data_IF_505668953610
#
_entry.id   IF_505668953610
#
_cell.length_a   1.000
_cell.length_b   1.000
_cell.length_c   1.000
_cell.angle_alpha   90.00
_cell.angle_beta   90.00
_cell.angle_gamma   90.00
#
_symmetry.space_group_name_H-M   'P 1'
#
loop_
_entity.id
_entity.type
_entity.pdbx_description
1 polymer ?
#
# COMPACT_ATOMS: atom_id res chain seq x y z
N UNK A 1 -0.42 -0.17 1.39
CA UNK A 1 -0.31 0.57 0.08
C UNK A 1 -1.68 1.39 0.19
N UNK A 2 -2.63 2.31 -0.55
CA UNK A 2 -3.32 2.96 -0.50
C UNK A 2 -4.04 3.50 1.30
N UNK A 3 -4.79 1.83 1.32
CA UNK A 3 -5.67 2.34 2.83
C UNK A 3 -5.05 2.65 4.01
N UNK A 4 -3.30 2.17 3.71
CA UNK A 4 -2.73 2.93 5.48
C UNK A 4 -2.45 4.01 4.98
N UNK A 5 -2.44 4.83 3.47
CA UNK A 5 -2.69 6.48 4.02
C UNK A 5 -4.12 6.99 4.12
N UNK A 6 -4.73 6.53 3.66
CA UNK A 6 -6.45 7.00 3.92
C UNK A 6 -6.64 7.51 5.08
N UNK A 7 -5.81 6.12 6.38
CA UNK A 7 -5.41 6.21 7.78
C UNK A 7 -5.22 7.55 8.05
N UNK A 8 -3.74 7.79 7.30
CA UNK A 8 -2.84 8.55 8.27
C UNK A 8 -3.64 9.89 7.74
N UNK A 9 -4.21 10.35 6.72
CA UNK A 9 -4.39 12.02 5.89
C UNK A 9 -6.04 11.70 5.43
N UNK A 10 -6.48 12.58 6.13
CA UNK A 10 -7.70 13.09 5.49
C UNK A 10 -7.85 12.89 4.05
N UNK A 11 -6.46 13.99 3.13
CA UNK A 11 -6.48 14.16 1.85
C UNK A 11 -5.94 13.20 1.02
N UNK A 12 -5.54 11.69 2.02
CA UNK A 12 -5.47 11.05 1.14
C UNK A 12 -6.09 10.06 0.13
N UNK A 13 -6.16 9.76 -1.72
CA UNK A 13 -7.82 9.06 -2.51
C UNK A 13 -8.03 8.20 -1.65
N UNK A 14 -9.42 8.05 -2.05
CA UNK A 14 -10.36 6.70 -1.44
C UNK A 14 -9.53 5.37 -2.36
N UNK A 15 -9.45 3.95 -1.43
CA UNK A 15 -9.43 3.15 -1.81
C UNK A 15 -10.25 1.99 -1.78
N UNK A 16 -10.03 0.87 -2.58
CA UNK A 16 -11.00 -0.09 -2.30
C UNK A 16 -10.62 -1.82 -1.55
N UNK A 17 -9.17 -1.38 -2.50
CA UNK A 17 -7.96 -2.67 -1.96
C UNK A 17 -7.28 -2.89 -0.16
N UNK A 18 -7.25 -3.60 -0.01
CA UNK A 18 -6.61 -3.54 1.74
C UNK A 18 -5.30 -4.76 1.11
N UNK A 19 -3.93 -3.55 1.05
CA UNK A 19 -3.22 -4.20 1.00
C UNK A 19 -2.33 -4.97 2.50
N UNK A 20 -2.12 -6.40 2.48
CA UNK A 20 -1.14 -6.46 3.72
C UNK A 20 0.29 -7.42 3.45
N UNK A 21 1.07 -7.26 4.08
CA UNK A 21 2.54 -7.68 4.44
C UNK A 21 2.71 -8.97 5.46
N UNK A 22 2.86 -9.98 4.53
CA UNK A 22 3.12 -11.13 5.56
C UNK A 22 4.82 -10.64 6.26
N UNK A 23 4.52 -10.32 7.61
CA UNK A 23 5.75 -10.48 8.72
C UNK A 23 6.60 -11.50 8.35
N UNK A 24 6.04 -12.84 8.79
CA UNK A 24 6.57 -14.09 8.98
C UNK A 24 6.06 -14.98 7.85
N UNK A 25 7.09 -16.32 7.92
CA UNK A 25 6.62 -16.68 6.91
C UNK A 25 5.61 -17.54 7.44
N UNK A 26 4.39 -18.15 6.57
CA UNK A 26 3.76 -18.92 7.18
C UNK A 26 4.06 -20.14 7.12
N UNK A 27 4.16 -20.97 8.16
CA UNK A 27 4.97 -22.46 8.38
C UNK A 27 5.07 -23.40 7.00
N UNK A 28 6.73 -23.71 7.37
CA UNK A 28 7.20 -24.18 6.09
C UNK A 28 6.97 -25.80 5.75
N UNK A 29 6.12 -26.24 7.21
CA UNK A 29 6.34 -27.43 7.55
C UNK A 29 5.13 -28.14 6.69
N UNK A 30 4.26 -27.97 5.89
CA UNK A 30 3.19 -28.39 4.60
C UNK A 30 3.91 -27.89 3.45
N UNK A 31 3.89 -29.12 2.83
CA UNK A 31 4.50 -28.84 0.84
C UNK A 31 3.50 -27.78 0.36
N UNK A 32 2.65 -27.01 0.75
CA UNK A 32 1.51 -26.50 0.33
C UNK A 32 1.82 -24.74 -0.38
N UNK A 33 1.56 -24.62 -1.58
CA UNK A 33 1.11 -23.38 -1.92
C UNK A 33 0.98 -22.24 -1.01
N UNK A 34 1.93 -21.03 -1.25
CA UNK A 34 1.55 -20.33 -0.55
C UNK A 34 0.82 -19.32 -0.19
N UNK A 35 -0.28 -19.72 -1.71
CA UNK A 35 -1.64 -18.75 -1.74
C UNK A 35 -2.57 -18.93 -0.90
N UNK A 36 -2.49 -21.00 -0.78
CA UNK A 36 -3.15 -21.60 0.20
C UNK A 36 -3.08 -21.33 1.61
N UNK A 37 -1.74 -21.46 1.94
CA UNK A 37 -1.27 -20.96 3.60
C UNK A 37 -2.03 -19.62 3.72
N UNK A 38 -1.91 -18.62 2.86
CA UNK A 38 -2.66 -17.14 2.95
C UNK A 38 -4.25 -17.68 2.98
N UNK A 39 -4.81 -18.23 2.01
CA UNK A 39 -6.02 -18.58 2.40
C UNK A 39 -6.91 -18.76 3.36
N UNK A 40 -5.89 -20.00 4.19
CA UNK A 40 -6.28 -20.49 5.35
C UNK A 40 -6.16 -20.08 6.44
N UNK A 41 -4.72 -18.90 6.84
CA UNK A 41 -5.03 -17.87 7.58
C UNK A 41 -5.91 -16.83 7.78
N UNK A 42 -6.29 -16.19 6.47
CA UNK A 42 -7.36 -15.27 6.32
C UNK A 42 -8.75 -15.92 6.59
N UNK A 43 -9.06 -17.40 5.72
CA UNK A 43 -10.25 -18.11 6.65
C UNK A 43 -10.54 -18.22 7.96
N UNK A 44 -9.64 -18.20 8.63
CA UNK A 44 -9.17 -18.82 10.29
C UNK A 44 -9.55 -17.02 10.83
N UNK A 45 -8.76 -16.42 10.55
CA UNK A 45 -9.13 -14.80 10.71
C UNK A 45 -10.76 -14.44 10.77
N UNK A 46 -11.02 -14.75 9.57
CA UNK A 46 -12.63 -14.15 8.94
C UNK A 46 -13.46 -15.00 9.72
N UNK A 47 -13.52 -16.11 10.16
CA UNK A 47 -13.99 -16.98 11.26
C UNK A 47 -13.89 -16.37 12.83
N UNK A 48 -13.37 -15.64 13.11
CA UNK A 48 -13.89 -15.08 14.54
C UNK A 48 -15.09 -13.94 14.76
N UNK A 49 -15.76 -14.51 15.31
CA UNK A 49 -16.97 -13.96 16.30
C UNK A 49 -16.29 -12.48 16.88
N UNK A 50 -16.32 -11.14 16.44
CA UNK A 50 -16.03 -10.39 16.68
C UNK A 50 -17.41 -9.54 17.77
N UNK A 51 -18.59 -10.16 17.83
CA UNK A 51 -20.28 -9.22 18.24
C UNK A 51 -20.37 -8.06 17.77
N UNK A 52 -19.98 -8.13 16.23
CA UNK A 52 -19.74 -6.86 15.27
C UNK A 52 -21.22 -7.07 14.72
N UNK A 53 -21.81 -8.00 14.45
CA UNK A 53 -22.50 -8.61 13.49
C UNK A 53 -22.33 -8.88 12.31
N UNK A 54 -20.51 -8.28 11.83
CA UNK A 54 -19.94 -9.27 9.98
C UNK A 54 -19.77 -10.32 10.53
N UNK A 55 -19.93 -10.90 9.15
CA UNK A 55 -19.40 -12.20 8.93
C UNK A 55 -18.09 -11.73 7.65
N UNK A 56 -17.13 -12.35 7.76
CA UNK A 56 -16.45 -12.42 5.98
C UNK A 56 -16.39 -13.92 5.65
N UNK A 57 -16.41 -13.62 4.44
CA UNK A 57 -15.98 -14.94 3.74
C UNK A 57 -14.78 -14.75 2.57
N UNK A 58 -13.79 -15.53 2.78
CA UNK A 58 -12.65 -15.37 1.57
C UNK A 58 -12.67 -16.34 0.96
N UNK A 59 -12.50 -15.61 -0.73
CA UNK A 59 -12.82 -16.35 -1.47
C UNK A 59 -11.57 -17.06 -2.04
N UNK A 60 -11.57 -17.75 -3.29
CA UNK A 60 -9.79 -18.46 -3.88
C UNK A 60 -9.28 -17.19 -4.05
N UNK A 61 -7.85 -17.80 -4.38
CA UNK A 61 -6.85 -16.75 -4.78
C UNK A 61 -7.70 -16.60 -6.05
N UNK A 62 -7.56 -15.10 -6.69
CA UNK A 62 -8.12 -14.49 -8.43
C UNK A 62 -6.73 -14.36 -8.69
N UNK A 63 -5.65 -13.82 -8.71
CA UNK A 63 -4.28 -13.26 -9.09
C UNK A 63 -3.04 -13.54 -8.60
N UNK A 64 -2.33 -13.86 -8.90
CA UNK A 64 -1.13 -14.22 -8.17
C UNK A 64 -0.33 -12.81 -8.47
N UNK A 65 0.08 -12.13 -7.17
CA UNK A 65 0.87 -10.60 -7.34
C UNK A 65 2.34 -10.69 -7.49
N UNK A 66 2.73 -10.30 -8.55
CA UNK A 66 4.21 -10.96 -9.55
C UNK A 66 4.97 -9.62 -8.08
N UNK A 67 4.48 -8.47 -7.84
CA UNK A 67 5.49 -7.29 -7.45
C UNK A 67 6.09 -8.20 -6.05
N UNK A 68 5.52 -8.84 -5.13
CA UNK A 68 6.03 -9.08 -4.26
C UNK A 68 7.04 -10.31 -3.93
N UNK A 69 8.33 -10.35 -3.65
CA UNK A 69 9.46 -11.34 -4.34
C UNK A 69 9.39 -12.57 -3.88
N UNK A 70 8.75 -13.67 -3.20
CA UNK A 70 8.11 -14.73 -3.06
C UNK A 70 6.92 -14.97 -3.62
N UNK A 71 6.38 -14.04 -4.05
CA UNK A 71 4.81 -13.98 -4.88
C UNK A 71 4.09 -13.28 -3.60
N UNK A 72 2.60 -13.16 -4.34
CA UNK A 72 1.34 -12.52 -3.16
C UNK A 72 0.05 -13.05 -4.38
N UNK A 73 -1.03 -12.84 -3.61
CA UNK A 73 -2.41 -13.16 -4.14
C UNK A 73 -3.15 -12.08 -3.67
N UNK A 74 -4.03 -11.65 -4.75
CA UNK A 74 -5.52 -11.03 -4.87
C UNK A 74 -6.75 -11.89 -3.81
N UNK A 75 -7.47 -11.81 -2.98
CA UNK A 75 -8.67 -12.68 -2.60
C UNK A 75 -9.47 -11.69 -2.32
N UNK A 76 -10.68 -12.04 -3.16
CA UNK A 76 -11.70 -11.86 -3.25
C UNK A 76 -12.50 -11.63 -1.42
N UNK A 77 -13.21 -10.67 -1.10
CA UNK A 77 -13.79 -10.57 0.16
C UNK A 77 -15.12 -10.69 0.25
N UNK A 78 -16.21 -11.26 0.36
CA UNK A 78 -17.53 -10.86 0.56
C UNK A 78 -18.20 -10.40 2.26
N UNK A 79 -18.31 -9.29 2.53
CA UNK A 79 -18.70 -8.58 3.56
C UNK A 79 -20.33 -9.00 4.17
N UNK A 80 -20.76 -9.59 5.10
CA UNK A 80 -22.24 -9.49 5.37
C UNK A 80 -22.63 -9.11 6.60
N UNK A 81 -23.87 -8.81 6.93
CA UNK A 81 -24.46 -8.11 7.93
C UNK A 81 -26.01 -8.24 7.86
N UNK A 82 -26.56 -9.03 9.09
CA UNK A 82 -27.64 -9.59 9.15
C UNK A 82 -28.05 -10.42 7.71
N UNK A 83 -27.59 -11.62 7.92
CA UNK A 83 -27.47 -12.66 6.58
C UNK A 83 -27.67 -11.81 5.49
N UNK A 84 -26.92 -10.32 5.11
CA UNK A 84 -27.15 -9.80 3.51
C UNK A 84 -26.02 -9.31 3.02
N UNK A 85 -25.60 -9.56 2.02
CA UNK A 85 -23.66 -8.82 1.56
C UNK A 85 -24.18 -7.31 1.82
N UNK A 86 -23.02 -6.86 2.41
CA UNK A 86 -22.98 -5.65 3.07
C UNK A 86 -21.98 -4.69 2.03
N UNK A 87 -20.92 -5.28 1.61
CA UNK A 87 -19.59 -4.79 0.91
C UNK A 87 -19.07 -6.14 0.11
N UNK A 88 -18.08 -5.89 -0.94
CA UNK A 88 -17.05 -7.15 -1.44
C UNK A 88 -15.79 -6.07 -1.78
N UNK A 89 -14.68 -6.41 -1.63
CA UNK A 89 -13.63 -6.23 -1.97
C UNK A 89 -12.33 -6.98 -1.81
N UNK A 90 -11.78 -6.68 -2.20
CA UNK A 90 -10.51 -7.47 -2.58
C UNK A 90 -9.36 -7.25 -1.24
N UNK A 91 -8.63 -8.35 -0.89
CA UNK A 91 -7.49 -7.99 0.10
C UNK A 91 -6.48 -8.40 -0.58
N UNK A 92 -5.45 -7.77 -1.38
CA UNK A 92 -3.54 -8.09 -1.91
C UNK A 92 -2.73 -8.74 -0.59
N UNK A 93 -2.12 -9.96 -0.59
CA UNK A 93 -1.49 -10.21 0.75
C UNK A 93 -0.04 -10.25 -0.17
N UNK A 94 0.72 -9.62 -0.17
CA UNK A 94 2.34 -9.46 -0.72
C UNK A 94 3.37 -10.49 0.33
N UNK A 95 4.03 -11.25 -0.24
CA UNK A 95 5.33 -12.13 0.78
C UNK A 95 6.52 -12.10 0.42
N UNK A 96 7.08 -11.40 1.13
CA UNK A 96 8.68 -11.27 0.85
C UNK A 96 9.17 -10.76 0.77
N UNK A 97 8.52 -9.44 0.71
CA UNK A 97 8.96 -7.51 0.82
C UNK A 97 9.99 -7.63 1.76
N UNK A 98 10.48 -6.62 1.96
CA UNK A 98 11.38 -6.42 3.42
C UNK A 98 10.29 -5.15 3.89
N UNK A 99 10.13 -5.80 5.49
CA UNK A 99 9.14 -5.44 6.26
C UNK A 99 9.92 -4.81 6.86
N UNK A 100 10.02 -3.77 7.19
CA UNK A 100 10.80 -2.83 8.00
C UNK A 100 10.35 -2.40 9.32
N UNK A 101 11.29 -2.78 10.72
CA UNK A 101 10.75 -2.13 11.96
C UNK A 101 11.83 -0.48 12.52
N UNK A 102 10.93 0.19 13.01
CA UNK A 102 9.46 0.01 13.56
C UNK A 102 8.68 0.27 12.94
N UNK A 103 7.64 -0.01 13.33
CA UNK A 103 5.92 -0.23 12.68
C UNK A 103 5.41 1.45 12.98
N UNK A 104 4.72 1.93 11.96
CA UNK A 104 4.02 2.62 12.97
C UNK A 104 2.27 2.14 13.23
N UNK A 105 1.91 2.78 14.52
CA UNK A 105 0.38 2.19 15.51
C UNK A 105 -0.35 3.45 14.58
N UNK A 106 -1.38 3.05 13.28
CA UNK A 106 -2.34 3.37 12.87
C UNK A 106 -4.14 3.25 13.23
N UNK A 107 -4.57 4.46 13.65
CA UNK A 107 -5.74 4.79 14.35
C UNK A 107 -7.24 4.65 13.25
N UNK A 108 -7.51 3.91 12.90
CA UNK A 108 -8.75 3.74 12.40
C UNK A 108 -9.73 4.77 12.43
N UNK A 109 -10.36 5.37 11.66
CA UNK A 109 -11.60 6.39 12.14
C UNK A 109 -12.39 5.44 12.53
N UNK A 110 -13.11 6.55 13.76
CA UNK A 110 -14.77 5.92 14.06
C UNK A 110 -16.13 5.93 13.34
N UNK A 111 -16.04 5.23 12.14
CA UNK A 111 -17.13 5.23 11.22
C UNK A 111 -18.19 4.56 11.67
N UNK A 112 -18.03 3.64 12.69
CA UNK A 112 -18.83 2.68 12.82
C UNK A 112 -19.12 3.26 14.30
N UNK A 113 -18.43 3.81 15.30
CA UNK A 113 -18.36 4.32 16.59
C UNK A 113 -20.42 4.38 17.00
N UNK A 114 -21.05 4.75 16.36
CA UNK A 114 -22.68 5.09 16.26
C UNK A 114 -23.07 3.63 16.35
N UNK A 115 -22.42 2.96 16.36
CA UNK A 115 -23.23 1.47 16.18
C UNK A 115 -22.41 0.66 16.95
N UNK A 116 -21.30 1.25 17.97
CA UNK A 116 -20.98 0.61 19.16
C UNK A 116 -19.43 -0.30 18.89
N UNK A 117 -19.30 0.18 17.63
CA UNK A 117 -18.30 -0.14 16.99
C UNK A 117 -16.83 0.35 16.75
N UNK A 118 -16.15 0.38 18.00
CA UNK A 118 -14.70 1.52 17.48
C UNK A 118 -14.01 1.43 17.15
N UNK A 119 -13.10 2.13 16.40
CA UNK A 119 -12.11 2.46 15.72
C UNK A 119 -10.97 1.61 15.83
N UNK A 120 -10.59 0.49 15.50
CA UNK A 120 -9.26 -0.03 15.77
C UNK A 120 -7.74 0.50 15.63
N UNK A 121 -6.78 0.33 16.50
CA UNK A 121 -5.25 0.66 16.06
C UNK A 121 -4.67 -0.49 15.39
N UNK A 122 -4.09 -0.63 14.31
CA UNK A 122 -3.20 -1.34 13.42
C UNK A 122 -1.86 -1.16 13.48
N UNK A 123 -0.94 -2.14 13.26
CA UNK A 123 0.74 -1.77 12.63
C UNK A 123 0.70 -1.30 11.10
N UNK A 124 1.31 -0.65 10.65
CA UNK A 124 1.22 -0.44 9.14
C UNK A 124 3.05 -0.12 8.73
N UNK A 125 3.35 -0.24 7.84
CA UNK A 125 4.59 -0.12 7.78
C UNK A 125 4.68 1.51 7.74
N UNK A 126 6.27 2.00 7.89
CA UNK A 126 6.35 3.40 8.12
C UNK A 126 6.37 4.54 7.17
N UNK A 127 5.82 5.30 7.52
CA UNK A 127 5.88 6.41 6.00
C UNK A 127 7.03 6.66 5.24
N UNK A 128 8.20 6.02 5.62
CA UNK A 128 9.64 6.10 4.88
C UNK A 128 9.20 4.61 3.64
N UNK A 129 9.24 3.36 4.81
CA UNK A 129 8.78 2.48 3.61
C UNK A 129 8.26 2.55 2.62
N UNK A 130 6.75 2.97 3.19
CA UNK A 130 5.43 3.68 1.98
C UNK A 130 6.23 4.18 0.90
N UNK A 131 7.10 5.68 1.13
CA UNK A 131 7.43 5.93 0.41
C UNK A 131 8.13 5.64 -0.69
N UNK A 132 9.26 4.43 -0.24
CA UNK A 132 10.30 3.69 -0.50
C UNK A 132 9.48 2.80 -1.82
N UNK A 133 8.56 1.89 -1.35
CA UNK A 133 7.51 1.49 -2.06
C UNK A 133 6.81 1.62 -3.38
N UNK A 134 6.25 3.13 -3.08
CA UNK A 134 5.86 3.57 -4.06
C UNK A 134 6.68 4.33 -5.23
N UNK A 135 8.11 4.86 -4.88
CA UNK A 135 9.30 5.25 -5.98
C UNK A 135 9.65 3.93 -6.48
N UNK A 136 10.03 2.84 -6.14
CA UNK A 136 10.49 1.49 -6.89
C UNK A 136 9.13 1.40 -7.80
N UNK A 137 7.45 1.24 -7.69
CA UNK A 137 7.01 0.71 -8.33
C UNK A 137 6.40 2.42 -9.59
N UNK A 138 7.23 3.71 -9.07
CA UNK A 138 7.17 4.58 -9.95
C UNK A 138 8.67 4.27 -11.38
N UNK A 139 9.54 4.14 -10.14
CA UNK A 139 10.51 4.04 -11.24
C UNK A 139 10.47 2.70 -12.26
N UNK A 140 9.77 1.57 -12.09
CA UNK A 140 9.79 0.58 -12.58
C UNK A 140 9.45 0.44 -13.87
N UNK A 141 10.25 0.10 -15.10
CA UNK A 141 10.42 0.43 -16.70
C UNK A 141 8.97 -1.00 -16.97
N UNK A 142 7.73 -0.27 -17.75
CA UNK A 142 6.81 -1.19 -18.21
C UNK A 142 6.58 -0.94 -19.58
N UNK A 143 5.99 -2.04 -20.15
CA UNK A 143 5.51 -1.86 -21.13
C UNK A 143 4.08 -1.40 -21.61
N UNK A 144 3.61 -1.30 -20.56
CA UNK A 144 2.38 -0.46 -20.38
C UNK A 144 1.91 0.96 -19.92
N UNK A 145 1.30 2.21 -19.95
CA UNK A 145 1.14 3.12 -18.93
C UNK A 145 0.43 2.78 -18.45
N UNK A 146 0.44 3.08 -17.18
CA UNK A 146 -0.54 3.00 -15.99
C UNK A 146 -1.23 3.81 -14.63
N UNK A 147 -1.77 3.15 -13.55
CA UNK A 147 -2.24 3.83 -12.49
C UNK A 147 -0.82 4.55 -11.47
N UNK A 148 0.29 4.78 -11.82
CA UNK A 148 1.41 5.37 -11.48
C UNK A 148 1.16 6.60 -11.35
N UNK A 149 0.54 7.46 -11.73
CA UNK A 149 0.12 8.68 -11.72
C UNK A 149 -0.07 9.16 -10.00
N UNK A 150 -1.02 7.86 -9.66
CA UNK A 150 -1.61 7.67 -8.08
C UNK A 150 -0.47 7.18 -7.28
N UNK A 151 0.87 7.02 -7.74
CA UNK A 151 1.72 6.31 -6.57
C UNK A 151 2.88 7.96 -6.75
N UNK A 152 2.60 9.24 -7.79
CA UNK A 152 3.05 10.11 -7.23
C UNK A 152 2.20 11.27 -6.57
N UNK A 153 0.91 11.17 -6.62
CA UNK A 153 0.19 11.45 -5.38
C UNK A 153 0.33 11.07 -4.33
N UNK A 154 0.49 9.88 -4.00
CA UNK A 154 0.77 9.32 -2.71
C UNK A 154 1.98 9.65 -1.93
N UNK A 155 3.23 9.64 -2.65
CA UNK A 155 4.42 9.80 -2.40
C UNK A 155 4.50 12.00 -2.10
N UNK A 156 3.94 12.41 -2.90
CA UNK A 156 3.77 13.94 -2.79
C UNK A 156 2.99 13.89 -1.51
N UNK A 157 1.56 13.65 -1.21
CA UNK A 157 1.35 13.52 0.66
C UNK A 157 2.00 12.73 1.52
N UNK A 158 2.90 12.46 1.62
CA UNK A 158 4.30 11.96 1.81
C UNK A 158 5.04 12.82 2.24
N UNK A 159 6.03 13.45 1.41
CA UNK A 159 6.37 14.64 1.67
C UNK A 159 5.72 15.69 1.93
N UNK A 160 4.54 16.10 1.82
CA UNK A 160 3.96 17.27 2.16
C UNK A 160 3.64 17.02 4.14
N UNK A 161 3.28 16.03 4.54
CA UNK A 161 2.74 15.72 5.97
C UNK A 161 4.78 16.26 6.68
N UNK A 162 5.77 16.15 5.80
CA UNK A 162 7.07 16.54 6.72
C UNK A 162 7.39 15.95 8.34
N UNK A 163 6.67 14.50 7.98
CA UNK A 163 6.90 13.45 9.23
C UNK A 163 8.25 13.03 8.57
N UNK A 164 8.64 12.34 7.46
CA UNK A 164 9.42 11.24 7.16
C UNK A 164 10.81 11.45 7.85
N UNK A 165 12.22 10.98 8.36
CA UNK A 165 13.39 11.20 8.46
C UNK A 165 13.76 10.53 7.11
N UNK A 166 14.91 11.62 6.80
CA UNK A 166 15.41 11.42 5.16
C UNK A 166 16.42 10.61 5.31
N UNK A 167 17.26 10.17 6.43
CA UNK A 167 18.18 9.00 6.45
C UNK A 167 17.27 7.48 6.44
N UNK A 168 16.10 7.13 7.14
CA UNK A 168 15.16 6.23 7.18
C UNK A 168 14.73 6.16 5.91
N UNK A 169 14.32 7.46 5.10
CA UNK A 169 13.87 7.12 3.95
C UNK A 169 15.42 6.50 2.23
N UNK A 170 16.28 6.82 3.09
CA UNK A 170 17.14 6.18 2.34
C UNK A 170 17.72 4.89 2.76
N UNK A 171 17.61 4.48 3.31
CA UNK A 171 17.66 3.50 4.28
C UNK A 171 16.44 1.86 3.31
N UNK A 172 15.42 2.47 3.46
CA UNK A 172 13.99 1.94 3.01
C UNK A 172 14.14 1.75 1.76
N UNK A 173 14.76 2.83 0.76
CA UNK A 173 14.85 2.55 -0.43
C UNK A 173 15.78 1.74 -0.92
N UNK A 174 16.98 1.79 -0.43
CA UNK A 174 18.19 0.42 -0.21
C UNK A 174 17.67 -1.01 -0.20
N UNK A 175 16.82 -0.62 0.88
CA UNK A 175 16.06 -2.31 1.67
C UNK A 175 15.00 -2.32 0.33
N UNK A 176 14.20 -1.68 -0.06
CA UNK A 176 13.30 -2.29 -0.96
C UNK A 176 13.64 -2.30 -2.12
N UNK A 177 14.60 -1.39 -2.70
CA UNK A 177 15.47 -2.01 -4.02
C UNK A 177 16.24 -3.43 -4.29
N UNK A 178 16.92 -3.51 -3.19
CA UNK A 178 17.90 -4.79 -3.12
C UNK A 178 17.36 -5.76 -3.11
N UNK A 179 16.08 -5.67 -2.36
CA UNK A 179 15.17 -7.15 -1.88
C UNK A 179 14.39 -7.16 -3.48
N UNK A 180 13.88 -6.21 -3.76
CA UNK A 180 13.10 -6.27 -5.28
C UNK A 180 13.35 -7.16 -6.46
N UNK A 181 15.21 -6.48 -7.01
CA UNK A 181 15.76 -6.93 -7.67
C UNK A 181 15.24 -6.49 -8.84
N UNK A 182 14.35 -5.82 -9.40
CA UNK A 182 13.97 -5.94 -10.78
C UNK A 182 14.48 -4.42 -11.70
N UNK A 183 15.14 -3.81 -10.80
CA UNK A 183 15.83 -2.32 -11.31
C UNK A 183 16.91 -1.73 -10.34
N UNK A 184 17.60 -1.16 -10.66
CA UNK A 184 18.55 -0.24 -9.40
C UNK A 184 18.03 0.90 -9.51
N UNK A 185 18.13 1.52 -8.03
CA UNK A 185 17.57 2.77 -7.38
C UNK A 185 17.92 3.59 -8.44
N UNK A 186 17.50 4.83 -8.90
CA UNK A 186 18.11 5.72 -10.06
C UNK A 186 18.68 6.59 -9.36
N UNK A 187 20.00 7.48 -9.84
CA UNK A 187 20.66 8.33 -9.37
C UNK A 187 19.81 9.66 -9.54
N UNK A 188 19.01 9.57 -10.79
CA UNK A 188 17.79 10.77 -11.09
C UNK A 188 16.86 10.23 -11.78
N UNK A 189 15.49 10.87 -10.69
CA UNK A 189 14.07 10.49 -11.32
C UNK A 189 13.95 10.73 -12.79
N UNK A 190 13.67 9.65 -13.91
CA UNK A 190 13.12 10.04 -14.89
C UNK A 190 10.91 11.87 -14.37
N UNK A 191 11.38 11.77 -15.50
CA UNK A 191 9.97 12.63 -15.83
C UNK A 191 9.12 11.79 -16.30
N UNK A 192 8.00 11.96 -15.33
CA UNK A 192 6.45 11.51 -15.52
C UNK A 192 5.90 11.90 -17.21
N UNK A 193 5.46 10.74 -17.75
CA UNK A 193 4.56 10.72 -19.12
C UNK A 193 3.82 11.85 -19.35
N UNK A 194 3.82 12.31 -20.18
CA UNK A 194 2.77 13.39 -20.67
C UNK A 194 1.42 12.78 -20.58
N UNK A 195 1.21 11.64 -20.68
CA UNK A 195 -0.58 10.98 -20.78
C UNK A 195 -0.64 10.67 -19.17
N UNK A 196 -0.12 11.27 -18.47
CA UNK A 196 -0.48 11.41 -16.64
C UNK A 196 -0.74 12.92 -16.16
N UNK A 197 -0.85 13.41 -17.53
CA UNK A 197 -1.09 15.17 -17.04
C UNK A 197 -2.88 15.11 -15.95
N UNK A 198 -3.63 14.49 -17.18
CA UNK A 198 -4.97 14.83 -17.13
C UNK A 198 -5.61 13.57 -16.12
N UNK A 199 -5.09 12.19 -15.80
CA UNK A 199 -5.18 11.47 -14.67
C UNK A 199 -4.49 12.02 -13.35
N UNK A 200 -3.61 12.55 -13.58
CA UNK A 200 -3.15 13.16 -12.25
C UNK A 200 -4.02 14.64 -11.53
N UNK A 201 -3.67 15.22 -12.37
CA UNK A 201 -4.80 16.59 -12.50
C UNK A 201 -6.37 16.07 -11.10
N UNK A 202 -6.93 15.41 -12.35
CA UNK A 202 -7.98 14.86 -11.23
C UNK A 202 -8.03 14.42 -9.92
N UNK A 203 -6.66 13.42 -9.74
CA UNK A 203 -6.51 13.29 -8.59
C UNK A 203 -6.20 13.90 -7.28
N UNK A 204 -4.90 14.89 -7.95
CA UNK A 204 -4.71 16.02 -7.31
C UNK A 204 -5.18 17.05 -6.62
N UNK A 205 -6.02 17.60 -7.78
CA UNK A 205 -7.79 18.23 -6.83
C UNK A 205 -8.11 18.18 -6.04
N UNK A 206 -8.34 16.38 -6.12
CA UNK A 206 -9.36 16.35 -4.60
C UNK A 206 -8.28 16.02 -3.62
N UNK A 207 -7.38 15.59 -3.41
CA UNK A 207 -6.07 15.77 -2.56
C UNK A 207 -5.80 16.53 -1.98
N UNK A 208 -6.03 18.00 -2.42
CA UNK A 208 -5.68 19.56 -2.11
C UNK A 208 -3.97 19.68 -2.76
N UNK A 209 -3.41 19.12 -3.72
CA UNK A 209 -2.50 19.18 -4.02
C UNK A 209 -2.34 20.05 -5.54
N UNK A 210 -1.34 20.26 -5.78
CA UNK A 210 -1.51 21.51 -7.55
C UNK A 210 -1.39 20.06 -8.49
N UNK A 211 -2.52 20.19 -8.66
CA UNK A 211 -3.07 20.03 -10.40
C UNK A 211 -1.82 20.05 -11.59
N UNK A 212 -0.41 20.91 -11.02
CA UNK A 212 0.48 20.87 -12.38
C UNK A 212 1.04 19.48 -12.37
N UNK A 213 1.24 18.48 -12.73
CA UNK A 213 2.04 17.35 -13.13
C UNK A 213 3.58 18.24 -13.22
N UNK A 214 3.87 19.02 -13.83
CA UNK A 214 5.83 19.12 -14.21
C UNK A 214 5.97 20.15 -12.64
N UNK A 215 4.94 21.14 -11.84
CA UNK A 215 5.62 21.34 -10.24
C UNK A 215 5.54 19.86 -9.53
N UNK A 216 4.13 19.31 -9.75
CA UNK A 216 4.28 18.06 -8.49
C UNK A 216 6.16 17.19 -8.57
N UNK A 217 6.17 16.86 -10.31
CA UNK A 217 7.59 16.07 -10.08
C UNK A 217 8.87 17.11 -10.12
N UNK A 218 8.68 18.59 -9.91
CA UNK A 218 9.61 19.41 -9.02
C UNK A 218 10.15 18.57 -7.70
N UNK A 219 8.70 19.27 -7.08
CA UNK A 219 8.59 18.82 -5.63
C UNK A 219 9.30 17.24 -5.09
N UNK A 220 9.11 16.10 -6.15
CA UNK A 220 9.16 14.42 -5.71
C UNK A 220 11.00 14.94 -6.44
N UNK A 221 11.30 14.92 -7.42
CA UNK A 221 12.75 15.44 -7.71
C UNK A 221 13.66 16.35 -6.53
N UNK A 222 12.79 17.30 -5.78
CA UNK A 222 13.62 17.73 -5.23
C UNK A 222 13.86 17.57 -3.93
N UNK A 223 13.25 16.38 -3.19
CA UNK A 223 12.78 15.76 -2.02
C UNK A 223 14.26 14.59 -2.24
N UNK A 224 14.25 14.06 -3.43
CA UNK A 224 15.03 12.88 -3.89
C UNK A 224 16.42 13.63 -3.55
N UNK A 225 16.22 14.30 -4.51
CA UNK A 225 17.97 14.81 -4.37
C UNK A 225 18.37 15.48 -2.66
N UNK A 226 17.55 15.62 -2.25
CA UNK A 226 17.65 16.02 -0.80
C UNK A 226 17.72 14.95 0.00
N UNK A 227 17.91 13.67 -0.11
CA UNK A 227 18.42 12.71 0.55
C UNK A 227 19.72 11.92 0.34
N UNK A 228 20.17 11.66 2.08
CA UNK A 228 21.37 11.80 2.00
C UNK A 228 21.62 10.65 1.25
N UNK A 229 22.85 10.69 0.72
CA UNK A 229 24.08 9.50 0.76
C UNK A 229 24.27 8.28 1.15
N UNK A 230 24.33 7.01 0.76
CA UNK A 230 24.55 5.51 1.43
C UNK A 230 25.34 5.62 2.17
#
# INVERSE_FOLDING_TARGET
GGYALELRMKEARATKDIDLALRHSLGTEKDQPLKVMILEALAKAAGQDLGDFFSFNIGEAMLDLDAAPYGGARFPVETRLDGRTFVRFHIDVGAGDVVLAPFDMTQAHDWLKFAGIPGAEFPTISQEQHFAEKLHSYTLQRQMPNSRARDLIDMLLLIGSGKMDHTKVRQALNATFKRRKTHPLPEFLDRPPVAWKGPFGALAGTCGLSENLDEAFKVLSAYYSSLPAE
#
